data_IF_239103242695
#
_entry.id   IF_239103242695
#
_cell.length_a   1.000
_cell.length_b   1.000
_cell.length_c   1.000
_cell.angle_alpha   90.00
_cell.angle_beta   90.00
_cell.angle_gamma   90.00
#
_symmetry.space_group_name_H-M   'P 1'
#
loop_
_entity.id
_entity.type
_entity.pdbx_description
1 polymer ?
#
# COMPACT_ATOMS: atom_id res chain seq x y z
N UNK A 1 19.35 1.93 -3.37
CA UNK A 1 17.81 1.62 -3.49
C UNK A 1 17.80 -0.02 -3.10
N UNK A 2 17.17 0.01 -1.77
CA UNK A 2 16.83 -1.20 -1.52
C UNK A 2 15.58 -1.67 -1.36
N UNK A 3 15.66 -2.78 -2.64
CA UNK A 3 14.18 -3.24 -3.16
C UNK A 3 13.77 -3.94 -1.89
N UNK A 4 12.17 -3.96 -1.57
CA UNK A 4 11.74 -4.52 0.28
C UNK A 4 10.94 -5.65 -0.94
N UNK A 5 10.66 -6.56 0.07
CA UNK A 5 9.43 -7.41 -0.40
C UNK A 5 8.13 -7.16 -1.04
N UNK A 6 7.79 -6.34 -1.15
CA UNK A 6 6.65 -5.63 -1.65
C UNK A 6 7.02 -5.50 -2.75
N UNK A 7 7.84 -4.34 -2.38
CA UNK A 7 8.64 -4.63 -4.56
C UNK A 7 8.51 -5.58 -5.39
N UNK A 8 9.30 -6.25 -4.71
CA UNK A 8 9.89 -7.80 -5.47
C UNK A 8 8.50 -8.63 -5.68
N UNK A 9 7.68 -9.12 -5.17
CA UNK A 9 6.18 -9.47 -5.18
C UNK A 9 5.95 -8.39 -6.16
N UNK A 10 5.43 -7.09 -6.31
CA UNK A 10 4.64 -6.56 -7.30
C UNK A 10 5.17 -7.02 -8.49
N UNK A 11 6.11 -6.90 -8.70
CA UNK A 11 7.12 -7.44 -10.10
C UNK A 11 6.79 -9.10 -10.42
N UNK A 12 6.80 -9.49 -9.58
CA UNK A 12 5.90 -11.02 -10.01
C UNK A 12 4.67 -11.08 -10.49
N UNK A 13 3.66 -10.31 -9.61
CA UNK A 13 2.27 -10.38 -9.62
C UNK A 13 1.76 -9.54 -10.99
N UNK A 14 3.24 -8.11 -11.68
CA UNK A 14 2.83 -7.49 -12.62
C UNK A 14 2.89 -8.24 -13.86
N UNK A 15 4.35 -9.74 -13.97
CA UNK A 15 4.30 -10.54 -14.78
C UNK A 15 3.18 -11.65 -14.92
N UNK A 16 1.93 -12.05 -13.99
CA UNK A 16 0.99 -13.13 -14.07
C UNK A 16 0.22 -12.26 -14.62
N UNK A 17 -0.66 -13.43 -15.61
CA UNK A 17 -2.76 -13.16 -15.82
C UNK A 17 -3.21 -12.75 -14.62
N UNK A 18 -4.46 -12.45 -14.51
CA UNK A 18 -5.41 -11.36 -13.48
C UNK A 18 -5.33 -12.87 -12.97
N UNK A 19 -6.13 -13.98 -13.19
CA UNK A 19 -6.79 -15.06 -12.38
C UNK A 19 -5.65 -15.67 -11.29
N UNK A 20 -4.17 -15.46 -11.85
CA UNK A 20 -2.84 -16.06 -11.26
C UNK A 20 -2.59 -15.21 -10.20
N UNK A 21 -2.57 -13.65 -9.94
CA UNK A 21 -2.16 -13.16 -9.32
C UNK A 21 -3.30 -13.33 -7.99
N UNK A 22 -4.85 -13.62 -7.95
CA UNK A 22 -5.34 -13.67 -6.58
C UNK A 22 -5.13 -14.89 -6.29
N UNK A 23 -4.63 -16.04 -6.63
CA UNK A 23 -3.96 -17.19 -6.33
C UNK A 23 -2.68 -16.96 -5.39
N UNK A 24 -1.64 -16.36 -6.46
CA UNK A 24 -0.46 -15.92 -5.99
C UNK A 24 -0.62 -14.76 -4.79
N UNK A 25 -1.09 -13.89 -4.29
CA UNK A 25 -1.68 -13.12 -3.22
C UNK A 25 -2.09 -14.05 -1.72
N UNK A 26 -2.68 -14.90 -2.14
CA UNK A 26 -3.37 -15.69 -1.12
C UNK A 26 -2.26 -16.60 -1.14
N UNK A 27 -1.60 -17.51 -1.49
CA UNK A 27 -0.77 -18.38 -0.87
C UNK A 27 0.26 -17.19 -0.18
N UNK A 28 0.53 -15.80 -0.49
CA UNK A 28 1.64 -15.53 0.19
C UNK A 28 1.39 -14.90 1.70
N UNK A 29 -0.08 -14.60 1.24
CA UNK A 29 -1.04 -14.12 3.10
C UNK A 29 -0.64 -15.70 3.56
N UNK A 30 -0.76 -16.75 3.12
CA UNK A 30 -0.80 -18.12 4.50
C UNK A 30 0.72 -18.24 4.34
N UNK A 31 1.61 -17.89 3.64
CA UNK A 31 2.96 -18.21 3.96
C UNK A 31 3.77 -17.58 4.80
N UNK A 32 3.69 -15.69 4.55
CA UNK A 32 3.77 -15.02 5.10
C UNK A 32 3.38 -13.99 5.98
N UNK A 33 1.92 -14.29 6.61
CA UNK A 33 1.14 -13.29 7.50
C UNK A 33 0.52 -12.58 6.14
N UNK A 34 -0.21 -11.71 7.01
CA UNK A 34 -1.09 -10.50 6.08
C UNK A 34 -2.91 -11.00 6.39
N UNK A 35 -3.18 -9.99 5.88
CA UNK A 35 -4.98 -9.98 5.72
C UNK A 35 -5.09 -10.34 4.17
N UNK A 36 -6.36 -11.15 3.84
CA UNK A 36 -6.55 -11.49 2.01
C UNK A 36 -7.72 -11.95 1.98
N UNK A 37 -8.46 -11.16 1.04
CA UNK A 37 -9.41 -10.24 1.26
C UNK A 37 -10.50 -10.33 2.28
N UNK A 38 -10.37 -9.28 3.03
CA UNK A 38 -11.32 -8.85 4.40
C UNK A 38 -11.88 -7.56 4.07
N UNK A 39 -13.61 -7.93 4.28
CA UNK A 39 -14.81 -6.70 4.15
C UNK A 39 -14.24 -5.90 5.62
N UNK A 40 -14.03 -4.64 5.08
CA UNK A 40 -13.66 -3.73 5.95
C UNK A 40 -14.52 -3.10 6.56
N UNK A 41 -15.10 -3.29 7.95
CA UNK A 41 -16.55 -3.17 8.57
C UNK A 41 -16.98 -1.85 8.10
N UNK A 42 -18.18 -1.66 8.15
CA UNK A 42 -18.87 -0.44 7.71
C UNK A 42 -18.39 -0.15 6.45
N UNK A 43 -17.92 -0.75 5.73
CA UNK A 43 -17.50 0.12 4.37
C UNK A 43 -17.77 -1.46 3.28
N UNK A 44 -18.31 -1.18 2.02
CA UNK A 44 -17.96 -2.42 0.85
C UNK A 44 -17.00 -2.32 0.37
N UNK A 45 -15.66 -1.87 0.41
CA UNK A 45 -14.47 -2.48 0.48
C UNK A 45 -13.61 -3.47 1.05
N UNK A 46 -12.54 -3.46 -0.32
CA UNK A 46 -12.10 -5.24 0.36
C UNK A 46 -10.85 -4.52 0.45
N UNK A 47 -9.86 -5.09 2.01
CA UNK A 47 -8.39 -4.29 2.24
C UNK A 47 -7.62 -5.67 1.83
N UNK A 48 -6.13 -5.28 1.43
CA UNK A 48 -5.20 -6.42 1.35
C UNK A 48 -4.12 -5.85 2.30
N UNK A 49 -3.59 -6.77 3.29
CA UNK A 49 -2.81 -6.51 3.84
C UNK A 49 -1.56 -7.37 3.46
N UNK A 50 -0.65 -6.99 2.76
CA UNK A 50 0.79 -7.65 2.76
C UNK A 50 2.30 -7.24 2.69
N UNK A 51 3.37 -7.74 3.05
CA UNK A 51 4.68 -7.22 3.38
C UNK A 51 4.84 -6.04 3.97
N UNK A 52 3.87 -5.74 4.81
CA UNK A 52 4.11 -3.96 5.36
C UNK A 52 3.34 -3.07 4.44
N UNK A 53 2.35 -3.65 3.31
CA UNK A 53 1.98 -2.58 2.15
C UNK A 53 0.22 -2.83 2.62
N UNK A 54 -0.76 -2.11 2.79
CA UNK A 54 -1.99 -2.22 2.76
C UNK A 54 -2.85 -1.16 1.48
N UNK A 55 -3.89 -2.09 0.73
CA UNK A 55 -3.97 -1.54 -0.61
C UNK A 55 -5.83 -2.05 -0.37
N UNK A 56 -6.89 -0.84 -0.47
CA UNK A 56 -8.26 -1.21 -0.34
C UNK A 56 -8.55 -1.02 -2.02
N UNK A 57 -9.89 -2.01 -2.16
CA UNK A 57 -10.26 -2.45 -3.82
C UNK A 57 -12.03 -2.42 -3.04
N UNK A 58 -12.70 -1.75 -4.37
CA UNK A 58 -14.19 -2.35 -4.47
C UNK A 58 -14.33 -3.90 -4.65
N UNK A 59 -13.26 -4.25 -5.82
CA UNK A 59 -12.89 -5.24 -5.95
C UNK A 59 -11.92 -6.21 -5.54
N UNK A 60 -11.39 -7.56 -6.01
CA UNK A 60 -10.18 -8.10 -5.34
C UNK A 60 -9.42 -7.85 -6.22
N UNK A 61 -9.56 -7.58 -7.64
CA UNK A 61 -8.62 -7.44 -8.83
C UNK A 61 -8.18 -5.65 -8.28
N UNK A 62 -9.21 -5.15 -8.10
CA UNK A 62 -8.80 -3.93 -7.61
C UNK A 62 -7.98 -3.36 -6.48
N UNK A 63 -8.12 -4.15 -5.82
CA UNK A 63 -7.31 -4.00 -4.43
C UNK A 63 -6.09 -5.02 -4.47
N UNK A 64 -5.98 -5.82 -5.53
CA UNK A 64 -4.72 -6.50 -5.32
C UNK A 64 -3.38 -5.12 -6.48
N UNK A 65 -4.73 -4.85 -7.68
CA UNK A 65 -3.91 -3.38 -8.43
C UNK A 65 -3.90 -2.65 -7.79
N UNK A 66 -4.65 -2.44 -6.52
CA UNK A 66 -3.62 -1.12 -6.22
C UNK A 66 -2.91 -1.08 -5.01
N UNK A 67 -2.70 -2.47 -4.77
CA UNK A 67 -2.10 -3.14 -3.47
C UNK A 67 -0.14 -2.93 -4.30
N UNK A 68 -0.27 -3.81 -5.65
CA UNK A 68 0.62 -3.38 -6.81
C UNK A 68 1.65 -2.19 -7.12
N UNK A 69 0.35 -0.80 -7.00
CA UNK A 69 0.77 0.54 -7.42
C UNK A 69 1.14 1.07 -5.66
N UNK A 70 0.54 0.53 -4.40
CA UNK A 70 1.28 0.83 -3.70
C UNK A 70 2.52 0.43 -3.08
N UNK A 71 2.87 -0.61 -3.62
CA UNK A 71 4.10 -1.60 -3.06
C UNK A 71 5.68 -1.05 -3.65
N UNK A 72 5.45 -0.15 -5.21
CA UNK A 72 5.99 0.45 -6.24
C UNK A 72 6.20 1.40 -5.92
N UNK A 73 5.18 2.49 -5.22
CA UNK A 73 5.55 3.65 -4.58
C UNK A 73 6.91 3.70 -4.18
N UNK A 74 8.17 4.66 -4.50
CA UNK A 74 8.60 5.03 -3.19
C UNK A 74 8.57 5.41 -1.96
N UNK A 75 8.64 4.73 -0.60
CA UNK A 75 7.98 5.21 0.72
C UNK A 75 7.77 7.08 0.05
N UNK A 76 6.63 7.68 0.32
CA UNK A 76 6.54 8.91 0.08
C UNK A 76 7.33 9.33 1.86
N UNK A 77 8.06 10.00 1.49
CA UNK A 77 8.53 10.55 3.33
C UNK A 77 8.17 11.41 3.77
N UNK A 78 7.61 10.30 4.84
CA UNK A 78 6.94 11.58 6.01
C UNK A 78 7.02 12.95 5.58
N UNK A 79 6.43 13.84 5.00
CA UNK A 79 7.07 15.32 4.82
C UNK A 79 6.23 15.63 5.92
N UNK A 80 7.20 15.58 6.96
CA UNK A 80 6.96 16.27 8.23
C UNK A 80 6.56 17.55 7.85
N UNK A 81 5.41 18.21 8.32
CA UNK A 81 4.49 19.30 7.87
C UNK A 81 5.39 20.11 8.57
N UNK A 82 6.65 20.74 8.59
CA UNK A 82 7.22 21.80 9.34
C UNK A 82 5.81 22.79 9.55
N UNK A 83 5.70 23.05 10.60
CA UNK A 83 4.68 23.88 11.16
C UNK A 83 4.64 25.33 11.11
N UNK A 84 3.81 25.89 10.34
CA UNK A 84 4.12 27.08 9.65
C UNK A 84 4.85 28.33 11.12
N UNK A 85 6.17 28.87 10.08
CA UNK A 85 6.83 29.70 10.39
C UNK A 85 5.78 31.20 11.02
N UNK A 86 5.77 31.48 11.90
CA UNK A 86 5.10 32.47 12.75
C UNK A 86 5.96 33.38 12.20
N UNK A 87 5.54 34.63 11.59
CA UNK A 87 6.36 35.92 11.44
C UNK A 87 6.33 36.47 12.79
N UNK A 88 7.79 36.46 13.67
CA UNK A 88 8.55 37.28 13.89
C UNK A 88 7.55 38.93 14.32
N UNK A 89 7.11 39.08 15.58
CA UNK A 89 6.23 40.48 15.38
C UNK A 89 7.60 41.44 15.39
N UNK A 90 7.58 42.75 14.63
CA UNK A 90 7.98 43.76 14.44
C UNK A 90 8.03 44.54 15.56
N UNK A 91 9.18 44.73 16.00
CA UNK A 91 9.53 45.68 16.62
C UNK A 91 9.16 47.24 15.88
N UNK A 92 8.35 48.16 16.71
CA UNK A 92 8.14 49.44 16.19
C UNK A 92 9.32 49.95 16.97
N UNK A 93 10.27 50.81 15.97
CA UNK A 93 10.97 51.72 16.54
C UNK A 93 10.02 53.20 16.67
#
# INVERSE_FOLDING_TARGET
MFQTLANRFADTLAALPLDERRDAVACAVIETGGDYPFQVPYRAALEIQLHGTAAIGWTEDEAIQNWIDSAQRPAAGIQATEPPMVPEPATCS
#
